data_IF_745843760849
#
_entry.id   IF_745843760849
#
_cell.length_a   1.000
_cell.length_b   1.000
_cell.length_c   1.000
_cell.angle_alpha   90.00
_cell.angle_beta   90.00
_cell.angle_gamma   90.00
#
_symmetry.space_group_name_H-M   'P 1'
#
loop_
_entity.id
_entity.type
_entity.pdbx_description
1 polymer ?
#
# COMPACT_ATOMS: atom_id res chain seq x y z
N UNK A 1 16.05 -29.94 11.91
CA UNK A 1 15.78 -29.95 13.30
C UNK A 1 14.18 -29.89 13.53
N UNK A 2 13.09 -30.70 14.24
CA UNK A 2 11.75 -30.72 14.19
C UNK A 2 12.07 -29.88 15.71
N UNK A 3 10.94 -28.87 15.80
CA UNK A 3 10.50 -28.18 16.90
C UNK A 3 9.29 -29.10 17.82
N UNK A 4 9.73 -30.28 18.09
CA UNK A 4 9.24 -31.49 18.69
C UNK A 4 9.43 -31.28 20.54
N UNK A 5 8.60 -30.74 21.09
CA UNK A 5 8.30 -30.29 22.10
C UNK A 5 7.98 -28.82 22.89
N UNK A 6 7.55 -28.08 21.79
CA UNK A 6 7.00 -26.52 22.53
C UNK A 6 5.55 -27.05 23.50
N UNK A 7 5.14 -26.67 24.50
CA UNK A 7 4.34 -27.06 25.21
C UNK A 7 2.82 -26.09 24.39
N UNK A 8 1.74 -26.67 23.87
CA UNK A 8 1.03 -26.45 23.39
C UNK A 8 -0.31 -26.13 24.66
N UNK A 9 -0.14 -24.90 25.48
CA UNK A 9 -1.14 -24.64 26.32
C UNK A 9 -3.00 -24.17 25.56
N UNK A 10 -3.74 -24.87 26.16
CA UNK A 10 -5.43 -24.98 25.73
C UNK A 10 -5.85 -23.77 26.68
N UNK A 11 -5.44 -23.12 27.99
CA UNK A 11 -6.09 -21.83 28.32
C UNK A 11 -4.33 -21.59 29.47
N UNK A 12 -4.88 -20.33 30.18
CA UNK A 12 -3.54 -19.93 31.33
C UNK A 12 -2.98 -21.13 32.20
N UNK A 13 -2.14 -21.42 32.59
CA UNK A 13 -2.53 -22.67 34.34
C UNK A 13 -2.47 -21.58 35.14
N UNK A 14 -2.89 -21.79 36.64
CA UNK A 14 -3.05 -21.30 37.66
C UNK A 14 -1.72 -20.72 37.73
N UNK A 15 -0.47 -21.47 38.05
CA UNK A 15 0.93 -20.51 38.15
C UNK A 15 0.79 -19.31 36.95
N UNK A 16 0.45 -19.77 35.80
CA UNK A 16 0.42 -18.31 35.23
C UNK A 16 -0.82 -16.95 35.42
N UNK A 17 -1.55 -17.31 35.99
CA UNK A 17 -2.81 -16.69 37.12
C UNK A 17 -2.52 -15.97 37.56
N UNK A 18 -1.61 -16.52 38.40
CA UNK A 18 -1.04 -15.88 39.85
C UNK A 18 -0.10 -15.34 39.69
N UNK A 19 0.94 -15.21 38.35
CA UNK A 19 2.17 -14.72 38.08
C UNK A 19 1.69 -13.31 37.38
N UNK A 20 1.11 -13.55 36.66
CA UNK A 20 0.63 -12.70 35.71
C UNK A 20 -0.80 -11.54 36.17
N UNK A 21 -1.02 -12.02 37.05
CA UNK A 21 -2.64 -11.99 37.88
C UNK A 21 -4.00 -11.76 36.61
N UNK A 22 -4.77 -11.88 36.86
CA UNK A 22 -5.88 -11.17 36.13
C UNK A 22 -5.67 -9.62 35.93
N UNK A 23 -5.07 -9.19 34.73
CA UNK A 23 -5.48 -7.96 34.15
C UNK A 23 -6.31 -7.22 34.60
N UNK A 24 -6.87 -6.94 35.85
CA UNK A 24 -7.83 -6.43 36.47
C UNK A 24 -8.65 -4.97 35.95
N UNK A 25 -7.65 -4.30 34.86
CA UNK A 25 -8.13 -3.26 34.65
C UNK A 25 -9.33 -3.46 33.45
N UNK A 26 -10.22 -2.90 33.05
CA UNK A 26 -11.36 -2.54 32.13
C UNK A 26 -10.73 -2.82 30.74
N UNK A 27 -10.94 -2.93 29.70
CA UNK A 27 -10.17 -2.75 28.78
C UNK A 27 -10.07 -0.90 28.50
N UNK A 28 -8.64 -0.69 27.61
CA UNK A 28 -8.49 0.76 27.02
C UNK A 28 -9.65 0.50 25.78
N UNK A 29 -10.66 1.48 26.41
CA UNK A 29 -11.45 2.17 24.87
C UNK A 29 -11.23 3.46 24.45
N UNK A 30 -11.06 3.68 23.30
CA UNK A 30 -10.51 4.89 22.54
C UNK A 30 -11.46 5.20 21.46
N UNK A 31 -11.79 6.59 21.19
CA UNK A 31 -12.35 6.97 20.00
C UNK A 31 -11.17 7.08 19.09
N UNK A 32 -11.73 6.59 17.58
CA UNK A 32 -10.77 7.53 16.28
C UNK A 32 -11.07 8.68 15.43
N UNK A 33 -10.65 9.12 15.00
CA UNK A 33 -10.75 10.04 14.04
C UNK A 33 -10.10 9.48 12.12
N UNK A 34 -10.46 9.36 11.32
CA UNK A 34 -10.29 9.02 10.01
C UNK A 34 -9.69 10.30 9.14
N UNK A 35 -8.95 10.19 9.21
CA UNK A 35 -8.36 11.28 7.85
C UNK A 35 -7.72 10.56 6.56
N UNK A 36 -8.31 11.11 5.84
CA UNK A 36 -8.15 10.74 4.31
C UNK A 36 -7.07 11.64 3.56
N UNK A 37 -6.13 11.14 2.85
CA UNK A 37 -5.43 11.89 1.87
C UNK A 37 -5.05 11.10 0.59
N UNK A 38 -5.19 12.31 -0.49
CA UNK A 38 -5.29 11.62 -1.68
C UNK A 38 -4.42 12.62 -2.53
N UNK A 39 -4.00 11.68 -3.95
CA UNK A 39 -3.22 12.44 -4.68
C UNK A 39 -4.01 13.74 -5.26
N UNK A 40 -3.01 14.87 -5.14
CA UNK A 40 -1.62 14.97 -5.54
C UNK A 40 -0.76 14.72 -3.72
N UNK A 41 -1.55 14.39 -2.77
CA UNK A 41 -0.56 14.70 -1.87
C UNK A 41 -0.21 15.93 -1.05
N UNK A 42 -0.98 17.13 -1.47
CA UNK A 42 -0.51 18.74 -0.74
C UNK A 42 -1.09 18.67 0.17
N UNK A 43 -0.44 18.43 1.36
CA UNK A 43 -0.86 19.12 2.83
C UNK A 43 -0.12 19.53 3.61
N UNK A 44 -0.39 20.18 4.46
CA UNK A 44 0.78 20.51 5.53
C UNK A 44 1.84 19.71 6.39
N UNK A 45 1.28 18.45 6.36
CA UNK A 45 1.13 17.36 7.78
C UNK A 45 2.08 16.43 6.90
N UNK A 46 2.19 16.49 5.64
CA UNK A 46 2.60 15.09 4.74
C UNK A 46 4.11 15.48 3.87
N UNK A 47 4.96 14.96 3.63
CA UNK A 47 5.75 15.42 2.59
C UNK A 47 6.24 13.70 1.67
N UNK A 48 6.35 14.01 0.32
CA UNK A 48 5.97 13.51 -0.70
C UNK A 48 7.77 13.38 -1.60
N UNK A 49 8.39 12.11 -1.49
CA UNK A 49 9.48 12.44 -2.03
C UNK A 49 10.21 10.80 -2.62
N UNK A 50 10.61 10.89 -3.92
CA UNK A 50 11.51 9.83 -4.60
C UNK A 50 10.60 9.29 -5.29
N UNK A 51 9.91 9.84 -6.71
CA UNK A 51 8.56 9.72 -7.63
C UNK A 51 9.40 9.61 -8.75
N UNK A 52 8.18 8.73 -9.65
CA UNK A 52 8.71 9.11 -11.33
C UNK A 52 7.29 10.21 -11.75
N UNK A 53 6.43 10.34 -11.45
CA UNK A 53 5.46 10.69 -11.81
C UNK A 53 4.13 11.35 -10.76
N UNK A 54 3.37 11.61 -10.80
CA UNK A 54 2.49 12.82 -10.38
C UNK A 54 1.09 12.81 -11.27
N UNK A 55 -0.35 11.83 -11.06
CA UNK A 55 -0.97 12.07 -12.06
C UNK A 55 -2.40 12.10 -10.90
N UNK A 56 -3.40 12.93 -11.33
CA UNK A 56 -4.66 13.22 -10.33
C UNK A 56 -5.59 11.86 -10.44
N UNK A 57 -5.49 11.11 -11.75
CA UNK A 57 -6.03 10.04 -11.96
C UNK A 57 -5.43 8.57 -11.56
N UNK A 58 -4.12 8.35 -11.85
CA UNK A 58 -3.14 7.45 -11.55
C UNK A 58 -2.54 7.40 -9.95
N UNK A 59 -2.55 8.26 -9.29
CA UNK A 59 -1.86 8.53 -7.80
C UNK A 59 -0.37 9.05 -8.21
N UNK A 60 0.59 8.71 -7.13
CA UNK A 60 2.19 9.18 -7.16
C UNK A 60 2.91 7.57 -7.35
N UNK A 61 3.52 7.88 -8.77
CA UNK A 61 4.42 6.70 -8.69
C UNK A 61 5.65 6.69 -8.27
N UNK A 62 5.75 5.91 -7.11
CA UNK A 62 7.07 5.90 -6.19
C UNK A 62 8.27 4.78 -6.99
N UNK A 63 9.44 5.39 -6.79
CA UNK A 63 10.53 4.66 -7.11
C UNK A 63 10.46 4.13 -6.14
N UNK A 64 10.79 2.59 -6.57
CA UNK A 64 10.89 1.40 -5.48
C UNK A 64 12.08 0.99 -4.71
N UNK A 65 11.66 0.58 -3.32
CA UNK A 65 12.65 0.92 -1.99
C UNK A 65 12.19 2.37 -1.63
N UNK A 66 12.55 3.42 -2.63
CA UNK A 66 13.63 4.59 -2.37
C UNK A 66 12.24 5.76 -1.88
N UNK A 67 11.22 5.72 -2.49
CA UNK A 67 10.04 6.71 -2.70
C UNK A 67 9.23 6.27 -1.44
N UNK A 68 8.97 7.53 -1.08
CA UNK A 68 7.70 7.43 0.35
C UNK A 68 6.72 8.82 0.23
N UNK A 69 5.55 8.15 1.40
CA UNK A 69 4.83 9.28 1.86
C UNK A 69 5.26 9.19 3.56
N UNK A 70 5.85 10.24 4.15
CA UNK A 70 5.63 10.18 5.26
C UNK A 70 4.64 11.75 6.00
N UNK A 71 3.72 11.19 6.49
CA UNK A 71 2.23 11.89 7.61
C UNK A 71 3.09 11.80 9.15
N UNK A 72 2.72 13.06 9.12
CA UNK A 72 3.08 13.49 10.54
C UNK A 72 1.80 13.99 11.30
N UNK A 73 1.13 13.36 12.67
CA UNK A 73 0.00 13.71 13.05
C UNK A 73 0.07 14.56 14.13
N UNK A 74 -0.71 15.21 14.77
CA UNK A 74 -0.61 16.05 16.13
C UNK A 74 -1.09 14.92 17.18
N UNK A 75 -1.96 13.89 16.92
CA UNK A 75 -2.38 12.36 17.79
C UNK A 75 -2.08 11.71 17.24
N UNK A 76 -1.75 10.32 18.54
CA UNK A 76 -0.70 9.15 17.69
C UNK A 76 -2.10 8.27 16.66
N UNK A 77 -1.50 7.80 15.88
CA UNK A 77 -1.72 7.23 15.06
C UNK A 77 -2.10 5.54 15.07
N UNK A 78 -3.33 4.93 14.99
CA UNK A 78 -3.30 3.73 15.68
C UNK A 78 -3.66 2.55 14.03
N UNK A 79 -3.78 3.02 13.14
CA UNK A 79 -3.62 2.56 12.13
C UNK A 79 -3.45 3.11 10.52
N UNK A 80 -2.85 2.39 9.70
CA UNK A 80 -2.96 3.17 8.22
C UNK A 80 -3.07 2.08 6.90
N UNK A 81 -4.42 3.00 6.51
CA UNK A 81 -4.92 1.86 5.36
C UNK A 81 -4.08 2.85 4.12
N UNK A 82 -3.35 2.19 2.89
CA UNK A 82 -2.91 2.76 2.00
C UNK A 82 -3.64 1.68 0.96
N UNK A 83 -4.25 2.50 -0.14
CA UNK A 83 -4.30 1.99 -1.26
C UNK A 83 -3.77 2.81 -2.74
N UNK A 84 -3.67 1.71 -3.76
CA UNK A 84 -2.84 1.92 -4.59
C UNK A 84 -2.47 0.63 -5.73
N UNK A 85 -2.29 0.62 -6.20
CA UNK A 85 -1.45 -0.29 -7.94
C UNK A 85 -0.17 -0.57 -8.09
N UNK A 86 0.12 -1.51 -8.82
CA UNK A 86 1.20 -2.12 -9.29
C UNK A 86 1.22 -1.55 -10.90
N UNK A 87 2.11 -1.22 -11.74
CA UNK A 87 2.16 -1.88 -13.40
C UNK A 87 2.20 -2.79 -13.51
N UNK A 88 2.81 -3.89 -12.62
CA UNK A 88 3.48 -5.18 -12.44
C UNK A 88 3.06 -6.24 -11.57
N UNK A 89 2.90 -7.59 -11.31
CA UNK A 89 2.65 -8.06 -10.74
C UNK A 89 3.62 -8.55 -9.38
N UNK A 90 3.60 -8.72 -7.95
CA UNK A 90 4.09 -8.92 -6.79
C UNK A 90 4.29 -7.39 -6.42
N UNK A 91 3.82 -6.38 -6.66
CA UNK A 91 3.09 -4.98 -6.19
C UNK A 91 3.86 -5.46 -3.76
N UNK A 92 4.06 -4.38 -3.16
CA UNK A 92 4.32 -4.50 -1.71
C UNK A 92 3.94 -3.44 -1.56
N UNK A 93 3.26 -3.08 -0.08
CA UNK A 93 3.54 -1.76 0.63
C UNK A 93 4.32 -1.99 1.99
N UNK A 94 4.95 -1.26 2.37
CA UNK A 94 5.83 -1.23 3.80
C UNK A 94 5.29 0.20 4.48
N UNK A 95 4.93 -0.01 5.38
CA UNK A 95 4.42 1.43 6.57
C UNK A 95 5.80 1.04 7.59
N UNK A 96 6.45 2.28 7.95
CA UNK A 96 7.57 2.34 8.58
C UNK A 96 6.90 3.55 9.96
N UNK A 97 7.46 3.26 11.43
CA UNK A 97 7.66 4.18 12.06
C UNK A 97 8.98 4.41 13.25
N UNK A 98 8.49 5.92 13.15
CA UNK A 98 10.62 5.69 14.03
C UNK A 98 10.05 6.68 15.48
N UNK A 99 10.71 6.60 16.52
CA UNK A 99 10.95 7.44 17.73
C UNK A 99 11.44 9.16 16.83
N UNK A 100 11.20 10.06 17.73
CA UNK A 100 11.55 11.21 17.15
C UNK A 100 13.22 11.13 17.01
N UNK A 101 13.70 11.77 15.71
CA UNK A 101 15.00 11.56 15.52
C UNK A 101 15.65 10.26 14.99
N UNK A 102 14.67 9.23 14.81
CA UNK A 102 14.98 8.09 14.31
C UNK A 102 14.86 7.87 12.90
N UNK A 103 15.19 7.58 11.98
CA UNK A 103 15.18 7.14 10.55
C UNK A 103 15.59 5.72 10.13
N UNK A 104 15.58 4.88 8.77
CA UNK A 104 16.67 4.28 8.45
C UNK A 104 17.82 3.99 8.17
N UNK A 105 18.37 5.71 8.37
CA UNK A 105 19.46 5.95 7.57
C UNK A 105 20.07 5.93 9.14
N UNK A 106 20.01 5.98 10.36
CA UNK A 106 20.76 6.25 11.37
C UNK A 106 20.17 5.30 12.66
N UNK A 107 19.48 4.10 12.27
CA UNK A 107 18.83 3.32 13.12
C UNK A 107 20.38 2.83 13.51
N UNK A 108 20.73 3.01 14.70
CA UNK A 108 21.84 2.60 15.73
C UNK A 108 21.78 0.91 16.16
N UNK A 109 21.85 -0.34 15.55
CA UNK A 109 21.35 -2.19 15.51
C UNK A 109 19.84 -2.12 16.61
N UNK A 110 19.06 -0.68 16.32
CA UNK A 110 17.61 -0.91 16.62
C UNK A 110 16.51 -2.09 15.96
N UNK A 111 15.94 -2.36 16.72
CA UNK A 111 14.20 -3.63 15.60
C UNK A 111 13.87 -2.56 14.66
N UNK A 112 13.87 -2.37 13.73
CA UNK A 112 13.13 -1.25 13.01
C UNK A 112 11.55 -2.00 13.00
N UNK A 113 10.92 -0.61 13.17
CA UNK A 113 9.64 -0.98 13.72
C UNK A 113 8.95 -0.73 12.15
N UNK A 114 8.41 -1.80 11.79
CA UNK A 114 8.22 -2.03 10.19
C UNK A 114 7.52 -3.00 9.93
N UNK A 115 5.91 -3.06 9.19
CA UNK A 115 5.09 -3.96 8.85
C UNK A 115 5.39 -3.62 7.06
N UNK A 116 5.14 -5.12 6.00
CA UNK A 116 5.44 -5.29 5.27
C UNK A 116 4.22 -5.95 4.39
N UNK A 117 3.35 -5.73 3.22
CA UNK A 117 2.36 -6.63 2.83
C UNK A 117 3.11 -6.65 1.27
N UNK A 118 3.51 -7.94 0.90
CA UNK A 118 3.52 -8.53 -0.37
C UNK A 118 2.49 -9.07 -0.96
N UNK A 119 2.62 -9.60 -2.33
CA UNK A 119 2.04 -10.29 -3.47
C UNK A 119 0.58 -9.30 -4.01
N UNK A 120 0.75 -8.01 -3.73
CA UNK A 120 -0.63 -6.93 -3.94
C UNK A 120 -0.42 -6.83 -5.45
N UNK A 121 -1.50 -7.72 -5.69
CA UNK A 121 -1.57 -7.82 -7.40
C UNK A 121 -2.95 -7.17 -7.83
N UNK A 122 -2.56 -5.68 -8.00
CA UNK A 122 -3.58 -4.91 -8.50
C UNK A 122 -3.95 -4.09 -10.72
N UNK A 123 -4.15 -3.63 -10.98
CA UNK A 123 -4.11 -3.44 -12.20
C UNK A 123 -3.72 -1.74 -12.01
N UNK A 124 -3.00 -1.15 -12.80
CA UNK A 124 -2.41 0.26 -12.46
C UNK A 124 -3.89 0.86 -14.00
N UNK A 125 -3.83 2.17 -13.30
CA UNK A 125 -4.62 3.04 -13.85
C UNK A 125 -4.29 3.21 -15.65
N UNK A 126 -3.08 3.66 -15.71
CA UNK A 126 -2.44 3.85 -17.04
C UNK A 126 -2.96 3.24 -17.84
N UNK A 127 -3.18 2.25 -17.82
CA UNK A 127 -3.32 0.79 -18.34
C UNK A 127 -4.49 0.85 -19.44
N UNK A 128 -5.55 1.20 -18.49
CA UNK A 128 -6.77 1.42 -19.16
C UNK A 128 -6.85 2.65 -20.07
N UNK A 129 -6.65 4.08 -19.04
CA UNK A 129 -6.22 5.02 -20.20
C UNK A 129 -5.60 5.01 -21.48
N UNK A 130 -4.28 4.27 -21.64
CA UNK A 130 -3.80 3.81 -22.55
C UNK A 130 -4.71 2.75 -23.59
N UNK A 131 -5.57 1.77 -23.15
CA UNK A 131 -6.43 1.02 -23.79
C UNK A 131 -7.42 1.54 -24.35
N UNK A 132 -7.88 2.73 -23.57
CA UNK A 132 -9.29 3.79 -23.89
C UNK A 132 -8.90 4.79 -24.91
N UNK A 133 -7.43 5.15 -24.93
CA UNK A 133 -6.94 5.87 -25.72
C UNK A 133 -6.19 5.62 -27.29
N UNK A 134 -6.29 4.33 -26.89
CA UNK A 134 -5.67 3.34 -28.36
C UNK A 134 -4.09 3.67 -28.73
N UNK A 135 -3.67 3.87 -27.19
CA UNK A 135 -2.31 4.14 -27.78
C UNK A 135 -1.64 2.81 -28.56
N UNK A 136 -0.60 3.04 -29.81
CA UNK A 136 -0.32 2.05 -30.94
C UNK A 136 0.97 0.74 -29.83
N UNK A 137 2.02 1.81 -29.29
CA UNK A 137 2.69 0.78 -28.84
C UNK A 137 2.59 -0.48 -27.87
N UNK A 138 1.52 -0.42 -27.13
CA UNK A 138 0.54 -1.41 -26.17
C UNK A 138 0.05 -2.20 -26.78
N UNK A 139 -0.72 -1.82 -27.77
CA UNK A 139 -1.75 -3.07 -28.57
C UNK A 139 -0.66 -4.17 -29.27
N UNK A 140 0.87 -3.50 -30.10
CA UNK A 140 1.49 -4.42 -30.38
C UNK A 140 2.28 -5.36 -29.31
N UNK A 141 2.57 -5.00 -28.34
CA UNK A 141 3.28 -5.32 -27.04
C UNK A 141 2.65 -6.87 -26.56
N UNK A 142 1.07 -6.40 -26.11
CA UNK A 142 -0.04 -6.99 -26.15
C UNK A 142 0.04 -8.12 -26.94
N UNK A 143 -0.27 -7.71 -28.15
CA UNK A 143 -0.09 -8.86 -29.00
C UNK A 143 1.26 -9.98 -29.09
N UNK A 144 2.42 -9.41 -28.98
CA UNK A 144 3.74 -9.49 -29.01
C UNK A 144 3.72 -10.84 -27.61
N UNK A 145 2.44 -10.90 -26.47
CA UNK A 145 2.83 -11.59 -25.53
C UNK A 145 1.52 -12.73 -25.32
N UNK A 146 0.97 -12.64 -26.57
CA UNK A 146 -0.04 -13.59 -26.47
C UNK A 146 -1.27 -13.35 -25.90
N UNK A 147 -1.15 -12.31 -24.90
CA UNK A 147 -2.70 -11.76 -23.95
C UNK A 147 -3.54 -11.84 -25.44
N UNK A 148 -4.98 -12.34 -25.21
CA UNK A 148 -5.84 -12.59 -26.03
C UNK A 148 -6.42 -10.98 -25.38
N UNK A 149 -6.37 -10.02 -25.95
CA UNK A 149 -7.15 -8.72 -25.83
C UNK A 149 -7.59 -8.50 -27.14
N UNK A 150 -8.87 -7.94 -27.13
CA UNK A 150 -9.84 -7.75 -28.58
C UNK A 150 -9.83 -6.68 -28.58
N UNK A 151 -9.03 -5.56 -29.23
CA UNK A 151 -8.88 -3.88 -28.96
C UNK A 151 -10.43 -3.60 -29.88
N UNK A 152 -11.04 -4.34 -30.32
CA UNK A 152 -12.07 -4.01 -31.40
C UNK A 152 -13.81 -3.59 -30.95
N UNK A 153 -13.79 -4.09 -29.64
CA UNK A 153 -14.53 -3.54 -28.56
C UNK A 153 -14.19 -2.11 -28.10
N UNK A 154 -12.91 -1.22 -28.49
CA UNK A 154 -12.98 -0.36 -28.34
C UNK A 154 -13.02 0.77 -29.62
N UNK A 155 -14.25 0.92 -29.71
CA UNK A 155 -13.98 1.91 -31.19
C UNK A 155 -13.38 3.22 -30.90
N UNK A 156 -13.35 4.08 -32.15
CA UNK A 156 -12.43 5.13 -32.11
C UNK A 156 -13.90 6.12 -31.63
N UNK A 157 -13.53 6.66 -30.37
CA UNK A 157 -14.33 8.43 -30.23
C UNK A 157 -15.62 7.23 -29.11
N UNK A 158 -15.29 6.25 -28.25
CA UNK A 158 -16.01 5.74 -27.44
C UNK A 158 -15.82 5.94 -25.91
N UNK A 159 -14.46 7.29 -26.06
CA UNK A 159 -15.08 8.20 -24.78
C UNK A 159 -15.19 9.37 -25.23
N UNK A 160 -16.06 9.82 -25.22
CA UNK A 160 -16.54 11.47 -25.37
C UNK A 160 -15.97 12.58 -24.83
N UNK A 161 -15.40 12.52 -23.38
CA UNK A 161 -14.43 13.18 -22.49
C UNK A 161 -14.04 12.76 -21.30
N UNK A 162 -13.38 13.48 -20.59
CA UNK A 162 -12.44 12.70 -19.56
C UNK A 162 -13.53 12.57 -18.72
N UNK A 163 -14.85 13.24 -18.41
CA UNK A 163 -16.15 12.82 -17.35
C UNK A 163 -16.19 11.50 -17.89
N UNK A 164 -16.95 11.31 -19.07
CA UNK A 164 -16.79 9.91 -19.67
C UNK A 164 -16.07 8.81 -19.44
N UNK A 165 -14.56 9.46 -19.24
CA UNK A 165 -13.37 8.31 -19.17
C UNK A 165 -13.55 7.92 -17.42
N UNK A 166 -13.63 8.66 -16.81
CA UNK A 166 -13.43 8.82 -15.47
C UNK A 166 -15.05 8.10 -14.81
N UNK A 167 -16.24 7.85 -16.01
CA UNK A 167 -17.56 7.18 -15.40
C UNK A 167 -16.74 5.68 -15.67
N UNK A 168 -16.41 5.45 -16.73
CA UNK A 168 -16.11 4.17 -17.51
C UNK A 168 -15.11 3.48 -16.59
N UNK A 169 -14.62 4.31 -15.92
CA UNK A 169 -13.06 3.58 -15.08
C UNK A 169 -13.57 3.14 -13.37
N UNK A 170 -14.29 4.35 -13.43
CA UNK A 170 -14.78 4.09 -11.87
C UNK A 170 -16.44 3.20 -11.78
N UNK A 171 -16.88 2.41 -12.72
CA UNK A 171 -17.90 1.82 -13.01
C UNK A 171 -16.88 0.30 -12.98
N UNK A 172 -15.82 0.19 -13.31
CA UNK A 172 -15.17 -1.26 -13.53
C UNK A 172 -15.75 -2.27 -14.71
N UNK A 173 -16.38 -1.99 -15.85
CA UNK A 173 -16.85 -2.30 -16.66
C UNK A 173 -16.81 -1.58 -18.13
N UNK A 174 -16.28 -2.50 -19.22
CA UNK A 174 -16.42 -1.80 -20.63
C UNK A 174 -16.49 -2.81 -21.45
N UNK A 175 -18.19 -2.83 -21.93
CA UNK A 175 -18.82 -3.54 -22.94
C UNK A 175 -18.78 -5.31 -22.31
N UNK A 176 -18.92 -5.52 -21.58
CA UNK A 176 -18.82 -6.73 -20.37
C UNK A 176 -17.63 -7.35 -19.93
N UNK A 177 -16.27 -6.51 -20.28
CA UNK A 177 -15.14 -6.96 -19.74
C UNK A 177 -15.10 -6.07 -18.61
N UNK A 178 -14.41 -6.95 -17.40
CA UNK A 178 -14.27 -6.03 -15.99
C UNK A 178 -13.10 -5.12 -16.19
N UNK A 179 -13.59 -4.26 -16.65
CA UNK A 179 -12.35 -2.84 -16.36
C UNK A 179 -12.09 -2.71 -14.92
N UNK A 180 -12.21 -3.45 -13.83
CA UNK A 180 -12.03 -3.60 -12.36
C UNK A 180 -10.45 -2.80 -12.46
N UNK A 181 -10.41 -2.29 -11.96
CA UNK A 181 -9.49 -1.44 -11.25
C UNK A 181 -9.47 -2.59 -9.67
N UNK A 182 -8.25 -3.29 -9.96
CA UNK A 182 -8.39 -3.81 -8.45
C UNK A 182 -7.30 -2.62 -8.03
N UNK A 183 -7.45 -1.85 -6.72
CA UNK A 183 -6.24 -1.51 -6.05
C UNK A 183 -6.64 -2.32 -5.30
N UNK A 184 -5.09 -2.60 -4.30
CA UNK A 184 -5.13 -3.32 -3.25
C UNK A 184 -5.15 -2.75 -2.22
N UNK A 185 -5.85 -2.39 -1.27
CA UNK A 185 -6.04 -1.76 0.14
C UNK A 185 -5.47 -2.58 0.95
N UNK A 186 -4.04 -2.23 2.22
CA UNK A 186 -3.32 -2.96 3.13
C UNK A 186 -3.58 -2.09 3.77
N UNK A 187 -4.22 -2.85 5.03
CA UNK A 187 -4.58 -1.93 6.47
C UNK A 187 -3.25 -2.64 7.30
N UNK A 188 -2.65 -1.58 8.26
CA UNK A 188 -1.49 -1.60 8.96
C UNK A 188 -2.38 -0.96 10.68
N UNK A 189 -1.98 -2.07 11.57
CA UNK A 189 -2.24 -1.73 12.84
C UNK A 189 -0.75 -0.63 13.28
N UNK A 190 -0.50 0.34 13.50
CA UNK A 190 0.29 0.73 13.94
C UNK A 190 0.52 1.27 15.48
N UNK A 191 1.22 0.59 16.40
CA UNK A 191 1.02 0.90 17.67
C UNK A 191 0.69 -0.70 18.75
N UNK A 192 1.62 -1.13 19.00
CA UNK A 192 1.37 -2.36 20.37
C UNK A 192 2.05 -1.66 21.24
N UNK A 193 0.85 -1.64 22.52
CA UNK A 193 1.11 -0.90 23.58
C UNK A 193 -0.59 -0.31 24.46
N UNK A 194 0.52 0.67 25.55
CA UNK A 194 -0.52 2.10 25.97
C UNK A 194 -0.39 3.10 24.90
N UNK A 195 -1.55 3.56 24.91
CA UNK A 195 -1.72 4.66 23.51
C UNK A 195 -0.02 5.78 23.65
N UNK A 196 0.56 5.43 24.76
CA UNK A 196 1.23 6.89 25.35
C UNK A 196 2.86 6.21 23.94
N UNK A 197 2.83 5.04 23.12
CA UNK A 197 3.84 4.71 22.57
C UNK A 197 2.98 3.98 21.38
N UNK A 198 2.28 4.79 20.91
CA UNK A 198 1.61 4.84 19.54
C UNK A 198 2.18 6.33 18.84
N UNK A 199 3.05 5.86 17.35
CA UNK A 199 3.43 6.52 16.73
C UNK A 199 2.59 7.78 15.78
N UNK A 200 3.37 8.95 16.08
CA UNK A 200 2.51 10.05 15.58
C UNK A 200 3.24 10.52 14.08
N UNK A 201 4.06 9.71 13.66
CA UNK A 201 4.73 9.54 12.07
C UNK A 201 4.94 8.37 11.48
N UNK A 202 4.40 8.29 10.47
CA UNK A 202 4.81 7.23 9.59
C UNK A 202 5.20 7.67 8.72
N UNK A 203 5.96 6.93 7.57
CA UNK A 203 6.43 6.46 6.28
C UNK A 203 5.84 5.22 5.71
N UNK A 204 5.06 5.62 4.46
CA UNK A 204 4.93 4.47 3.18
C UNK A 204 5.44 4.11 2.37
N UNK A 205 6.19 2.95 1.64
CA UNK A 205 7.22 2.72 1.13
C UNK A 205 6.01 1.73 0.35
N UNK A 206 5.96 1.96 -1.28
CA UNK A 206 5.65 0.76 -2.15
C UNK A 206 6.37 0.88 -3.34
N UNK A 207 6.35 -0.41 -4.07
CA UNK A 207 6.95 -0.36 -5.26
C UNK A 207 6.55 -2.33 -6.03
N UNK A 208 7.13 -2.54 -6.67
CA UNK A 208 6.72 -4.15 -7.13
C UNK A 208 8.33 -5.39 -8.05
N UNK A 209 8.01 -6.52 -7.25
CA UNK A 209 9.24 -7.20 -7.69
C UNK A 209 9.09 -7.57 -9.02
N UNK A 210 9.77 -7.31 -9.99
CA UNK A 210 9.33 -8.05 -11.04
C UNK A 210 10.49 -9.78 -11.10
N UNK A 211 11.18 -9.53 -10.77
CA UNK A 211 12.04 -10.69 -10.69
C UNK A 211 13.17 -10.84 -9.59
N UNK A 212 13.38 -11.82 -8.09
CA UNK A 212 14.66 -11.92 -7.49
C UNK A 212 15.57 -13.06 -8.56
N UNK A 213 16.66 -12.52 -8.88
CA UNK A 213 17.74 -13.34 -9.54
C UNK A 213 18.33 -14.11 -8.81
N UNK A 214 18.12 -15.71 -8.60
CA UNK A 214 18.32 -16.56 -7.65
C UNK A 214 20.19 -16.57 -7.33
N UNK A 215 20.57 -16.07 -8.03
CA UNK A 215 22.55 -15.84 -7.56
C UNK A 215 22.43 -14.54 -6.99
N UNK A 216 21.59 -13.48 -6.76
CA UNK A 216 22.21 -12.35 -6.28
C UNK A 216 21.28 -11.82 -5.47
N UNK A 217 20.18 -12.42 -4.76
CA UNK A 217 19.19 -11.63 -4.21
C UNK A 217 19.02 -10.47 -3.84
N UNK A 218 19.21 -9.51 -5.45
CA UNK A 218 18.94 -8.26 -5.64
C UNK A 218 18.10 -8.35 -6.85
N UNK A 219 17.09 -6.88 -6.10
CA UNK A 219 15.68 -6.90 -6.72
C UNK A 219 16.18 -6.03 -8.25
N UNK A 220 15.98 -6.23 -9.29
CA UNK A 220 16.73 -6.08 -10.53
C UNK A 220 16.20 -5.21 -11.22
N UNK A 221 14.49 -5.01 -11.09
CA UNK A 221 13.73 -3.81 -11.90
C UNK A 221 12.42 -3.74 -10.91
N UNK A 222 12.82 -2.49 -9.95
CA UNK A 222 11.91 -2.06 -9.33
C UNK A 222 10.48 -1.82 -10.29
N UNK A 223 9.30 -2.16 -9.82
CA UNK A 223 8.04 -2.11 -11.13
C UNK A 223 7.18 -0.96 -10.56
N UNK A 224 7.10 0.08 -11.34
CA UNK A 224 5.96 1.02 -10.69
C UNK A 224 4.55 0.89 -9.80
N UNK A 225 4.45 1.27 -8.41
CA UNK A 225 3.69 1.24 -7.70
C UNK A 225 2.83 2.56 -7.55
N UNK A 226 1.98 2.92 -7.96
CA UNK A 226 1.39 4.28 -7.54
C UNK A 226 0.28 4.05 -6.34
N UNK A 227 0.26 5.25 -5.34
CA UNK A 227 -0.58 5.28 -4.06
C UNK A 227 -1.30 6.28 -4.57
N UNK A 228 -2.85 6.05 -4.51
CA UNK A 228 -3.89 7.37 -4.96
C UNK A 228 -4.34 7.92 -3.88
N UNK A 229 -4.68 7.14 -2.28
CA UNK A 229 -5.36 7.10 -1.29
C UNK A 229 -4.47 6.46 -0.27
N UNK A 230 -4.09 7.59 0.89
CA UNK A 230 -3.89 6.52 1.93
C UNK A 230 -5.07 7.46 3.57
N UNK A 231 -5.48 6.31 4.08
CA UNK A 231 -6.54 6.76 5.34
C UNK A 231 -5.57 6.40 6.84
N UNK A 232 -5.33 7.61 7.84
CA UNK A 232 -4.86 6.95 9.13
C UNK A 232 -5.88 7.55 10.42
N UNK A 233 -5.86 6.35 10.78
CA UNK A 233 -6.79 6.53 12.27
C UNK A 233 -6.18 7.05 13.25
N UNK A 234 -6.44 8.62 13.77
CA UNK A 234 -5.66 9.15 14.73
C UNK A 234 -6.70 8.85 16.18
N UNK A 235 -6.13 8.77 17.55
CA UNK A 235 -6.44 8.63 18.49
C UNK A 235 -7.07 9.88 19.28
N UNK A 236 -8.46 9.67 19.44
CA UNK A 236 -9.66 10.88 19.92
C UNK A 236 -8.87 11.46 21.11
#
# INVERSE_FOLDING_TARGET
MAIENLPLYKTFSEEQLKMYKPFSRKPDEFSTKIRAYQTPFIYENLEVGDFYEIDVCKGIEFKADTGFITITEDRPIAAVTVIGSGCVARGYNIVEWWDEGESIDNVDNKTVKRLRVDNLNGIHPSVWIHILAKVPFLVESWKNAGIPFNYDYVAHGSVKDDFDLLKKLSLGFYDNMPLAFFENSVHFAVGHGPISTYPKKVTIRCGCKETEDPGSKLERYPGDYAIRLVQVHVIG
#
